data_IF_453020369142
#
_entry.id   IF_453020369142
#
_cell.length_a   1.000
_cell.length_b   1.000
_cell.length_c   1.000
_cell.angle_alpha   90.00
_cell.angle_beta   90.00
_cell.angle_gamma   90.00
#
_symmetry.space_group_name_H-M   'P 1'
#
loop_
_entity.id
_entity.type
_entity.pdbx_description
1 polymer ?
#
# COMPACT_ATOMS: atom_id res chain seq x y z
N UNK A 1 -10.86 -30.56 -6.32
CA UNK A 1 -10.16 -29.81 -8.14
C UNK A 1 -11.73 -29.93 -8.49
N UNK A 2 -11.62 -29.00 -9.51
CA UNK A 2 -12.85 -29.17 -10.69
C UNK A 2 -12.70 -30.25 -11.82
N UNK A 3 -13.77 -30.53 -12.08
CA UNK A 3 -13.57 -31.75 -13.18
C UNK A 3 -12.95 -31.66 -14.62
N UNK A 4 -12.69 -30.30 -14.45
CA UNK A 4 -11.78 -30.30 -15.79
C UNK A 4 -10.35 -29.79 -15.54
N UNK A 5 -9.97 -30.19 -14.27
CA UNK A 5 -8.01 -30.00 -14.59
C UNK A 5 -7.28 -28.77 -13.97
N UNK A 6 -8.37 -27.75 -14.45
CA UNK A 6 -7.80 -26.40 -14.18
C UNK A 6 -8.19 -25.87 -13.11
N UNK A 7 -6.60 -25.38 -13.02
CA UNK A 7 -6.38 -24.73 -11.51
C UNK A 7 -6.92 -23.23 -11.65
N UNK A 8 -8.09 -23.30 -10.79
CA UNK A 8 -9.02 -22.01 -10.83
C UNK A 8 -8.67 -21.08 -10.00
N UNK A 9 -8.13 -19.82 -10.83
CA UNK A 9 -7.53 -18.66 -10.22
C UNK A 9 -8.45 -18.35 -9.18
N UNK A 10 -7.58 -18.00 -8.05
CA UNK A 10 -8.05 -17.10 -7.08
C UNK A 10 -7.49 -16.01 -7.06
N UNK A 11 -8.32 -15.19 -6.81
CA UNK A 11 -7.52 -13.20 -6.37
C UNK A 11 -8.16 -13.06 -4.96
N UNK A 12 -6.54 -12.76 -4.50
CA UNK A 12 -7.11 -12.23 -2.58
C UNK A 12 -6.87 -10.72 -2.88
N UNK A 13 -8.03 -9.90 -2.38
CA UNK A 13 -7.83 -8.37 -2.45
C UNK A 13 -7.28 -7.93 -1.35
N UNK A 14 -6.45 -7.12 -1.20
CA UNK A 14 -5.08 -7.16 -0.62
C UNK A 14 -5.58 -5.45 0.38
N UNK A 15 -6.10 -4.58 -0.11
CA UNK A 15 -7.01 -3.28 -0.09
C UNK A 15 -7.83 -3.05 1.55
N UNK A 16 -7.39 -1.74 1.32
CA UNK A 16 -8.73 -1.39 2.65
C UNK A 16 -9.83 -0.48 2.00
N UNK A 17 -11.19 -0.53 2.07
CA UNK A 17 -11.98 0.08 1.02
C UNK A 17 -11.94 1.77 1.29
N UNK A 18 -12.02 2.46 0.59
CA UNK A 18 -11.62 3.96 0.64
C UNK A 18 -13.25 4.77 0.85
N UNK A 19 -13.54 5.50 2.16
CA UNK A 19 -14.68 6.13 2.15
C UNK A 19 -14.53 7.67 2.74
N UNK A 20 -15.68 8.08 2.31
CA UNK A 20 -16.02 9.64 2.46
C UNK A 20 -15.62 9.97 4.16
N UNK A 21 -14.65 10.98 4.24
CA UNK A 21 -14.22 11.17 5.49
C UNK A 21 -13.38 10.45 6.60
N UNK A 22 -12.92 9.27 5.61
CA UNK A 22 -12.08 8.40 6.44
C UNK A 22 -11.23 9.04 7.02
N UNK A 23 -10.25 8.10 8.14
CA UNK A 23 -9.10 8.75 8.56
C UNK A 23 -7.86 7.71 8.50
N UNK A 24 -7.05 8.15 7.21
CA UNK A 24 -6.08 7.04 6.80
C UNK A 24 -5.22 7.60 7.50
N UNK A 25 -4.54 8.68 7.92
CA UNK A 25 -3.34 9.18 8.63
C UNK A 25 -4.31 10.46 9.31
N UNK A 26 -3.35 10.40 10.82
CA UNK A 26 -3.97 11.48 12.05
C UNK A 26 -3.26 12.58 11.36
N UNK A 27 -3.49 13.65 11.00
CA UNK A 27 -3.60 15.25 10.96
C UNK A 27 -3.41 15.45 8.88
N UNK A 28 -3.81 14.90 8.44
CA UNK A 28 -3.77 14.39 7.09
C UNK A 28 -5.54 14.94 6.60
N UNK A 29 -5.79 15.41 5.15
CA UNK A 29 -6.86 15.52 4.91
C UNK A 29 -7.76 14.29 4.67
N UNK A 30 -8.89 14.10 5.29
CA UNK A 30 -9.44 12.88 4.75
C UNK A 30 -10.66 12.85 3.38
N UNK A 31 -10.24 11.69 2.41
CA UNK A 31 -11.09 11.82 1.45
C UNK A 31 -12.53 12.43 1.01
N UNK A 32 -12.42 13.22 0.27
CA UNK A 32 -13.95 13.69 -0.45
C UNK A 32 -14.24 12.79 -1.80
N UNK A 33 -15.89 11.74 -1.01
CA UNK A 33 -16.37 11.63 -2.49
C UNK A 33 -17.54 11.80 -2.19
N UNK A 34 -17.91 12.17 -3.45
CA UNK A 34 -19.72 12.60 -3.27
C UNK A 34 -19.75 12.70 -4.66
N UNK A 35 -21.14 13.17 -5.14
CA UNK A 35 -21.70 13.49 -6.51
C UNK A 35 -20.81 14.84 -6.69
N UNK A 36 -20.33 14.90 -8.40
CA UNK A 36 -20.29 15.80 -9.19
C UNK A 36 -21.96 16.12 -10.06
N UNK A 37 -22.10 15.25 -10.26
CA UNK A 37 -23.29 15.07 -10.61
C UNK A 37 -24.67 13.81 -10.37
N UNK A 38 -25.24 14.33 -9.94
CA UNK A 38 -26.45 12.90 -9.11
C UNK A 38 -27.31 12.87 -10.22
N UNK A 39 -27.83 11.33 -10.33
CA UNK A 39 -28.52 11.10 -11.03
C UNK A 39 -30.06 11.73 -11.02
N UNK A 40 -30.52 12.12 -10.06
CA UNK A 40 -31.57 13.41 -9.61
C UNK A 40 -31.02 14.72 -10.90
N UNK A 41 -30.34 15.26 -10.40
CA UNK A 41 -29.71 16.52 -11.01
C UNK A 41 -29.41 15.80 -12.81
N UNK A 42 -29.17 15.23 -13.07
CA UNK A 42 -29.18 14.54 -14.11
C UNK A 42 -30.15 14.53 -15.30
N UNK A 43 -31.69 14.12 -14.40
CA UNK A 43 -32.33 14.08 -15.67
C UNK A 43 -33.42 15.61 -15.77
N UNK A 44 -32.79 16.38 -15.17
CA UNK A 44 -33.00 17.77 -15.93
C UNK A 44 -32.27 18.51 -16.62
N UNK A 45 -31.42 17.59 -17.45
CA UNK A 45 -30.39 17.59 -18.15
C UNK A 45 -30.66 16.59 -19.65
N UNK A 46 -30.61 15.41 -19.37
CA UNK A 46 -30.86 14.54 -20.07
C UNK A 46 -32.34 14.44 -20.88
N UNK A 47 -32.63 13.76 -21.85
CA UNK A 47 -33.67 13.24 -22.28
C UNK A 47 -34.53 12.15 -21.22
N UNK A 48 -35.72 11.98 -21.62
CA UNK A 48 -36.90 11.26 -20.47
C UNK A 48 -36.04 9.95 -20.51
N UNK A 49 -36.01 9.05 -19.38
CA UNK A 49 -35.85 7.50 -19.56
C UNK A 49 -33.89 7.62 -19.43
N UNK A 50 -33.41 8.77 -19.33
CA UNK A 50 -32.05 8.68 -19.76
C UNK A 50 -31.27 9.40 -18.09
N UNK A 51 -30.80 9.07 -17.40
CA UNK A 51 -29.89 9.74 -16.16
C UNK A 51 -28.75 9.32 -15.78
N UNK A 52 -27.59 9.74 -15.43
CA UNK A 52 -26.12 9.49 -15.07
C UNK A 52 -25.49 9.77 -13.63
N UNK A 53 -24.70 9.06 -13.20
CA UNK A 53 -24.05 9.82 -12.12
C UNK A 53 -22.89 10.02 -12.36
N UNK A 54 -22.21 10.77 -11.93
CA UNK A 54 -20.86 11.23 -12.27
C UNK A 54 -20.10 11.26 -10.68
N UNK A 55 -19.40 10.56 -9.94
CA UNK A 55 -18.79 10.92 -9.07
C UNK A 55 -17.75 12.10 -8.59
N UNK A 56 -17.14 12.80 -7.90
CA UNK A 56 -15.85 13.66 -7.95
C UNK A 56 -15.17 12.87 -6.33
N UNK A 57 -13.99 12.50 -6.77
CA UNK A 57 -12.66 12.11 -5.76
C UNK A 57 -11.75 13.28 -5.48
N UNK A 58 -11.72 13.43 -4.20
CA UNK A 58 -10.57 14.18 -3.99
C UNK A 58 -9.83 13.89 -3.22
N UNK A 59 -8.56 13.61 -2.83
CA UNK A 59 -7.88 12.49 -1.79
C UNK A 59 -6.56 13.03 -1.85
N UNK A 60 -5.42 13.21 -0.96
CA UNK A 60 -4.37 12.92 -1.08
C UNK A 60 -4.01 11.29 -1.98
N UNK A 61 -2.75 11.43 -2.20
CA UNK A 61 -2.15 10.20 -2.80
C UNK A 61 -1.98 9.14 -1.75
N UNK A 62 -1.98 9.33 -0.54
CA UNK A 62 -1.61 8.17 0.35
C UNK A 62 -2.77 8.28 1.31
N UNK A 63 -3.80 7.78 0.70
CA UNK A 63 -5.24 7.67 1.66
C UNK A 63 -5.68 5.83 1.08
N UNK A 64 -5.88 5.22 1.82
CA UNK A 64 -6.83 3.50 1.88
C UNK A 64 -4.71 2.89 2.04
N UNK A 65 -5.25 1.59 1.07
CA UNK A 65 -3.87 1.07 0.50
C UNK A 65 -3.45 2.00 -0.72
N UNK A 66 -1.92 2.01 -0.47
CA UNK A 66 -1.76 3.15 -1.58
C UNK A 66 -0.09 2.36 -1.69
N UNK A 67 0.32 2.78 -2.87
CA UNK A 67 2.19 2.79 -3.28
C UNK A 67 2.77 4.05 -2.88
N UNK A 68 3.94 3.80 -2.62
CA UNK A 68 4.89 5.15 -2.51
C UNK A 68 5.76 5.07 -3.79
N UNK A 69 6.43 5.98 -4.67
CA UNK A 69 7.12 5.85 -5.61
C UNK A 69 8.61 6.71 -5.31
N UNK A 70 9.76 6.96 -5.88
CA UNK A 70 10.66 7.12 -5.34
C UNK A 70 10.61 9.25 -5.31
N UNK A 71 9.59 9.97 -6.48
CA UNK A 71 9.10 11.19 -6.10
C UNK A 71 8.64 11.44 -4.88
N UNK A 72 8.52 10.53 -3.82
CA UNK A 72 7.66 10.52 -2.99
C UNK A 72 8.94 11.33 -1.91
N UNK A 73 10.12 10.85 -2.17
CA UNK A 73 10.82 10.93 -1.14
C UNK A 73 11.83 11.88 -1.90
N UNK A 74 12.32 11.88 -3.11
CA UNK A 74 13.23 12.36 -4.13
C UNK A 74 12.74 13.47 -4.72
N UNK A 75 13.09 14.78 -4.95
CA UNK A 75 12.37 15.58 -5.70
C UNK A 75 12.27 15.48 -7.54
N UNK A 76 13.88 14.78 -7.74
CA UNK A 76 14.02 14.02 -8.77
C UNK A 76 13.93 12.52 -9.58
N UNK A 77 13.53 11.99 -8.08
CA UNK A 77 12.76 10.15 -8.27
C UNK A 77 11.65 10.12 -9.27
N UNK A 78 11.72 9.11 -9.95
CA UNK A 78 10.11 9.05 -11.11
C UNK A 78 9.19 9.25 -10.51
N UNK A 79 8.28 9.37 -10.57
CA UNK A 79 7.04 9.46 -10.19
C UNK A 79 6.24 8.67 -10.44
N UNK A 80 5.01 8.40 -10.05
CA UNK A 80 3.75 7.03 -10.32
C UNK A 80 3.31 6.83 -12.09
N UNK A 81 3.55 8.04 -12.76
CA UNK A 81 3.02 7.69 -14.24
C UNK A 81 4.61 7.56 -15.01
N UNK A 82 6.12 7.56 -14.34
CA UNK A 82 7.20 7.11 -15.09
C UNK A 82 7.64 5.66 -14.82
N UNK A 83 6.95 4.86 -13.63
CA UNK A 83 7.02 3.40 -12.89
C UNK A 83 6.27 2.76 -14.03
N UNK A 84 7.51 1.75 -14.73
CA UNK A 84 6.77 0.79 -15.62
C UNK A 84 5.93 -0.30 -14.69
N UNK A 85 4.99 -0.27 -15.76
CA UNK A 85 4.10 -1.60 -14.91
C UNK A 85 4.27 -3.39 -14.53
N UNK A 86 5.33 -3.34 -15.05
CA UNK A 86 5.98 -4.50 -14.33
C UNK A 86 7.08 -4.39 -13.19
N UNK A 87 6.82 -3.32 -12.36
CA UNK A 87 7.34 -2.92 -11.23
C UNK A 87 5.84 -3.31 -10.26
N UNK A 88 4.86 -3.40 -10.78
CA UNK A 88 3.55 -3.33 -9.99
C UNK A 88 2.50 -4.20 -10.32
N UNK A 89 2.69 -5.31 -10.99
CA UNK A 89 1.87 -6.42 -12.03
C UNK A 89 3.11 -7.62 -11.91
N UNK A 90 1.98 -8.87 -11.90
CA UNK A 90 2.65 -9.90 -12.70
C UNK A 90 3.85 -10.41 -11.69
N UNK A 91 4.05 -9.66 -10.10
CA UNK A 91 5.30 -9.87 -9.38
C UNK A 91 4.97 -11.49 -9.17
N UNK A 92 6.17 -11.97 -8.98
CA UNK A 92 6.18 -13.30 -7.55
C UNK A 92 6.36 -12.63 -6.95
N UNK A 93 5.07 -12.88 -5.69
CA UNK A 93 5.66 -12.66 -4.01
C UNK A 93 5.80 -13.59 -3.49
N UNK A 94 6.67 -12.97 -2.22
CA UNK A 94 6.68 -14.12 -1.03
C UNK A 94 6.20 -13.47 -0.12
N UNK A 95 5.21 -14.08 0.91
CA UNK A 95 4.21 -13.40 2.12
C UNK A 95 6.07 -13.61 3.47
N UNK A 96 5.80 -12.69 4.07
CA UNK A 96 6.76 -12.44 5.48
C UNK A 96 5.56 -13.03 6.65
N UNK A 97 5.73 -13.22 7.43
CA UNK A 97 5.56 -13.67 8.94
C UNK A 97 6.03 -13.05 10.02
N UNK A 98 5.57 -11.67 10.61
CA UNK A 98 6.09 -10.88 11.46
C UNK A 98 5.18 -10.91 11.71
N UNK A 99 4.84 -11.18 12.91
CA UNK A 99 3.58 -11.17 13.84
C UNK A 99 4.00 -10.24 15.01
N UNK A 100 3.75 -9.10 15.28
CA UNK A 100 3.55 -8.24 15.89
C UNK A 100 3.37 -8.14 17.33
N UNK A 101 2.90 -9.26 18.26
CA UNK A 101 2.80 -10.08 18.97
C UNK A 101 3.96 -10.26 19.69
N UNK A 102 5.09 -10.57 18.84
CA UNK A 102 6.26 -11.37 18.85
C UNK A 102 7.73 -9.42 19.63
N UNK A 103 6.88 -8.67 18.57
CA UNK A 103 7.98 -7.19 18.97
C UNK A 103 7.34 -6.53 17.55
N UNK A 104 7.31 -5.20 17.29
CA UNK A 104 7.10 -4.45 16.47
C UNK A 104 8.47 -4.15 15.59
N UNK A 105 9.33 -4.76 15.47
CA UNK A 105 10.65 -4.18 14.86
C UNK A 105 10.71 -5.20 13.58
N UNK A 106 10.67 -5.52 12.24
CA UNK A 106 10.70 -6.37 11.23
C UNK A 106 12.44 -5.85 11.02
N UNK A 107 12.98 -6.93 11.63
CA UNK A 107 14.81 -6.93 11.45
C UNK A 107 14.62 -8.33 10.25
N UNK A 108 15.88 -7.47 9.87
CA UNK A 108 16.69 -8.23 8.64
C UNK A 108 17.04 -10.06 8.73
N UNK A 109 16.36 -10.92 9.98
CA UNK A 109 16.57 -11.91 10.17
C UNK A 109 15.23 -12.64 9.66
N UNK A 110 14.09 -11.52 9.56
CA UNK A 110 13.03 -12.26 8.81
C UNK A 110 12.84 -12.56 7.25
N UNK A 111 14.62 -11.82 6.49
CA UNK A 111 14.68 -11.61 4.84
C UNK A 111 15.72 -13.17 4.88
N UNK A 112 16.56 -13.50 5.78
CA UNK A 112 17.53 -14.52 5.62
C UNK A 112 17.65 -15.57 4.76
N UNK A 113 17.86 -16.09 4.04
CA UNK A 113 17.99 -17.59 3.31
C UNK A 113 16.59 -17.75 2.62
N UNK A 114 16.21 -16.47 2.37
CA UNK A 114 15.11 -16.53 0.74
C UNK A 114 15.25 -15.93 -0.26
N UNK A 115 14.73 -16.23 -1.40
CA UNK A 115 14.95 -15.94 -2.52
C UNK A 115 14.17 -14.89 -2.75
N UNK A 116 14.94 -13.37 -3.09
CA UNK A 116 13.90 -12.46 -2.89
C UNK A 116 14.35 -11.42 -4.27
N UNK A 117 15.29 -11.68 -5.12
CA UNK A 117 15.47 -10.69 -5.78
C UNK A 117 14.25 -10.59 -7.09
N UNK A 118 13.75 -9.57 -6.90
CA UNK A 118 12.81 -9.37 -8.59
C UNK A 118 11.52 -9.34 -7.59
N UNK A 119 11.53 -10.28 -6.59
CA UNK A 119 9.90 -10.13 -6.45
C UNK A 119 9.07 -9.47 -5.30
N UNK A 120 8.09 -9.24 -5.57
CA UNK A 120 7.46 -8.43 -4.10
C UNK A 120 7.34 -9.62 -2.87
N UNK A 121 7.88 -8.76 -1.63
CA UNK A 121 8.18 -8.90 -0.47
C UNK A 121 6.93 -8.39 -0.21
N UNK A 122 5.61 -9.09 1.01
CA UNK A 122 4.89 -8.65 1.36
C UNK A 122 4.59 -9.21 2.79
N UNK A 123 4.96 -8.35 3.63
CA UNK A 123 5.64 -8.00 5.27
C UNK A 123 3.84 -8.28 5.87
N UNK A 124 3.29 -9.15 6.43
CA UNK A 124 2.04 -9.45 7.21
C UNK A 124 2.59 -9.80 8.39
N UNK A 125 2.06 -8.74 9.36
CA UNK A 125 2.33 -8.69 11.17
C UNK A 125 1.34 -8.76 11.53
N UNK A 126 0.37 -9.14 11.05
CA UNK A 126 -1.67 -9.01 11.70
C UNK A 126 -2.10 -7.57 11.98
N UNK A 127 -1.61 -6.61 11.80
CA UNK A 127 -1.36 -5.00 12.25
C UNK A 127 -3.10 -4.42 11.27
N UNK A 128 -3.43 -4.57 10.06
CA UNK A 128 -4.34 -4.40 9.32
C UNK A 128 -5.83 -4.67 10.29
N UNK A 129 -6.11 -5.63 11.04
CA UNK A 129 -6.67 -5.96 12.29
C UNK A 129 -7.75 -4.32 12.77
N UNK A 130 -6.38 -3.56 13.10
CA UNK A 130 -6.46 -2.29 13.59
C UNK A 130 -7.11 -1.57 13.41
N UNK A 131 -7.16 -1.45 11.53
CA UNK A 131 -7.43 -0.95 10.61
C UNK A 131 -8.82 0.11 10.85
N UNK A 132 -9.13 1.82 11.12
CA UNK A 132 -9.89 2.53 11.33
C UNK A 132 -10.34 2.21 12.64
N UNK A 133 -8.92 2.01 13.69
CA UNK A 133 -9.02 2.47 15.49
C UNK A 133 -7.58 3.65 15.40
N UNK A 134 -7.84 4.01 16.68
CA UNK A 134 -6.62 4.73 17.22
C UNK A 134 -5.63 3.82 17.36
N UNK A 135 -5.39 2.88 17.75
CA UNK A 135 -4.27 2.05 18.20
C UNK A 135 -4.23 1.66 16.41
N UNK A 136 -3.88 1.75 15.39
CA UNK A 136 -3.71 1.77 14.23
C UNK A 136 -2.69 2.45 13.74
N UNK A 137 -2.43 3.83 14.31
CA UNK A 137 -1.61 4.79 14.55
C UNK A 137 -0.27 4.61 15.52
N UNK A 138 -0.27 4.06 16.43
CA UNK A 138 0.86 3.88 17.75
C UNK A 138 1.21 2.59 17.69
N UNK A 139 2.76 2.60 17.87
CA UNK A 139 3.64 1.11 17.98
C UNK A 139 3.13 0.47 16.83
N UNK A 140 2.73 0.80 15.88
CA UNK A 140 2.55 -0.23 15.03
C UNK A 140 4.25 -0.79 14.19
N UNK A 141 4.12 -1.92 13.62
CA UNK A 141 5.11 -2.63 13.14
C UNK A 141 6.16 -2.04 12.26
N UNK A 142 7.10 -1.80 11.86
CA UNK A 142 7.99 -1.34 10.87
C UNK A 142 9.18 -2.05 10.46
N UNK A 143 9.85 -1.70 9.65
CA UNK A 143 10.55 -1.92 8.63
C UNK A 143 11.91 -1.40 9.63
N UNK A 144 13.14 -2.20 10.60
CA UNK A 144 14.35 -1.81 10.21
C UNK A 144 15.21 -1.46 9.40
N UNK A 145 15.86 -0.27 9.66
CA UNK A 145 16.66 0.59 8.66
C UNK A 145 18.02 -1.10 8.59
N UNK A 146 18.67 -2.05 8.92
CA UNK A 146 19.19 -3.13 8.56
C UNK A 146 18.29 -4.02 7.99
N UNK A 147 17.06 -3.99 7.69
CA UNK A 147 16.24 -4.68 6.85
C UNK A 147 16.28 -4.16 5.77
N UNK A 148 15.90 -3.02 5.50
CA UNK A 148 15.78 -1.65 4.30
C UNK A 148 16.94 -2.44 3.74
N UNK A 149 18.34 -2.32 3.98
CA UNK A 149 19.55 -2.02 3.35
C UNK A 149 19.97 -3.99 3.03
N UNK A 150 19.15 -4.65 3.98
CA UNK A 150 19.20 -5.83 2.56
C UNK A 150 18.24 -6.43 1.86
N UNK A 151 17.10 -6.00 1.97
CA UNK A 151 15.91 -5.67 0.93
C UNK A 151 16.57 -5.50 -0.20
N UNK A 152 16.81 -4.22 -0.19
CA UNK A 152 17.63 -3.25 -1.12
C UNK A 152 19.07 -4.18 -2.00
N UNK A 153 20.12 -4.68 -1.63
CA UNK A 153 20.91 -5.41 -1.65
C UNK A 153 20.28 -6.43 -2.27
N UNK A 154 19.29 -7.57 -1.78
CA UNK A 154 18.41 -8.66 -2.51
C UNK A 154 18.27 -8.22 -3.90
N UNK A 155 17.98 -7.00 -4.15
CA UNK A 155 17.17 -6.84 -5.53
C UNK A 155 15.51 -6.72 -5.52
N UNK A 156 15.07 -6.35 -4.14
CA UNK A 156 13.96 -6.53 -4.05
C UNK A 156 12.81 -5.69 -5.67
N UNK A 157 11.67 -5.81 -6.11
CA UNK A 157 11.18 -4.99 -6.52
C UNK A 157 10.25 -4.30 -5.92
N UNK A 158 9.26 -4.55 -5.21
CA UNK A 158 8.30 -4.20 -4.01
C UNK A 158 8.10 -4.29 -2.93
N UNK A 159 7.97 -3.82 -2.53
CA UNK A 159 8.36 -3.58 -0.24
C UNK A 159 6.83 -3.49 0.07
N UNK A 160 5.87 -4.34 0.68
CA UNK A 160 4.61 -4.62 1.15
C UNK A 160 4.29 -4.52 2.92
N UNK A 161 4.18 -3.68 3.11
CA UNK A 161 3.12 -3.22 4.57
C UNK A 161 2.09 -3.40 5.30
N UNK A 162 1.26 -4.87 6.09
CA UNK A 162 -0.12 -4.33 6.81
C UNK A 162 -0.09 -3.48 7.79
N UNK A 163 0.98 -2.12 8.04
CA UNK A 163 0.98 -1.54 9.06
C UNK A 163 1.02 -0.19 9.01
N UNK A 164 0.93 1.23 9.71
CA UNK A 164 0.26 2.01 9.75
C UNK A 164 1.44 2.83 8.62
N UNK A 165 3.08 2.19 8.45
CA UNK A 165 3.92 3.12 7.60
C UNK A 165 5.33 1.59 8.03
N UNK A 166 5.69 1.92 6.79
CA UNK A 166 7.42 1.40 6.78
C UNK A 166 8.25 1.05 7.64
N UNK A 167 8.55 2.68 8.69
CA UNK A 167 9.31 3.36 8.67
C UNK A 167 8.80 3.48 10.53
N UNK A 168 9.48 3.71 11.04
CA UNK A 168 9.07 3.80 12.63
C UNK A 168 8.66 5.68 13.21
N UNK A 169 7.44 5.59 13.11
CA UNK A 169 6.84 7.19 13.21
C UNK A 169 7.30 7.85 14.67
N UNK A 170 7.73 6.86 15.32
CA UNK A 170 7.85 7.97 16.92
C UNK A 170 9.92 8.60 16.63
N UNK A 171 10.40 8.57 15.21
CA UNK A 171 11.34 9.34 14.82
C UNK A 171 10.93 9.77 13.42
N UNK A 172 11.75 10.69 13.06
CA UNK A 172 11.51 11.08 11.90
C UNK A 172 12.77 11.02 10.86
N UNK A 173 13.44 10.00 11.05
CA UNK A 173 14.58 9.60 10.12
C UNK A 173 14.47 8.62 8.85
N UNK A 174 12.83 8.04 8.53
CA UNK A 174 12.55 7.44 7.82
C UNK A 174 13.50 7.09 6.72
N UNK A 175 14.50 5.56 7.33
CA UNK A 175 15.16 5.17 6.85
C UNK A 175 14.77 3.91 5.45
N UNK A 176 13.47 3.10 5.86
CA UNK A 176 12.89 2.04 4.71
C UNK A 176 12.20 3.24 3.37
N UNK A 177 11.71 4.61 3.30
CA UNK A 177 11.24 5.14 2.75
C UNK A 177 12.80 5.31 1.97
N UNK A 178 13.59 6.10 2.66
CA UNK A 178 15.10 6.45 1.63
C UNK A 178 15.92 5.53 1.33
N UNK A 179 15.90 4.65 1.79
CA UNK A 179 17.35 3.48 1.44
C UNK A 179 16.33 2.68 -0.14
N UNK A 180 14.73 2.07 0.10
CA UNK A 180 14.51 1.30 -0.91
C UNK A 180 13.81 2.64 -2.00
N UNK A 181 13.21 3.65 -1.48
CA UNK A 181 12.44 4.25 -2.92
C UNK A 181 14.15 5.06 -3.62
N UNK A 182 15.11 5.15 -2.80
CA UNK A 182 16.50 5.65 -3.99
C UNK A 182 17.00 4.38 -4.82
N UNK A 183 17.03 3.15 -4.18
CA UNK A 183 17.31 2.07 -5.12
C UNK A 183 15.81 1.77 -6.18
N UNK A 184 15.03 2.77 -6.22
CA UNK A 184 13.68 2.22 -7.08
C UNK A 184 13.04 1.12 -6.90
N UNK A 185 12.74 0.83 -5.36
CA UNK A 185 11.86 -0.53 -5.24
C UNK A 185 10.62 0.26 -4.65
N UNK A 186 9.50 -0.05 -5.11
CA UNK A 186 8.12 0.56 -4.71
C UNK A 186 7.72 0.14 -3.38
N UNK A 187 7.29 0.68 -2.14
CA UNK A 187 6.82 0.65 -1.31
C UNK A 187 4.93 0.58 -1.32
N UNK A 188 3.98 -0.73 -0.65
CA UNK A 188 2.90 -0.44 -0.61
C UNK A 188 2.57 -0.68 0.82
N UNK A 189 1.78 0.13 1.03
CA UNK A 189 1.50 0.49 2.62
C UNK A 189 -0.20 0.37 2.79
N UNK A 190 -0.47 -0.09 4.07
CA UNK A 190 -1.96 -0.18 4.68
C UNK A 190 -2.42 -1.65 4.14
N UNK A 191 -1.70 -2.48 3.48
CA UNK A 191 -2.11 -4.02 3.56
C UNK A 191 -2.95 -4.64 4.29
#
# INVERSE_FOLDING_TARGET
MDPTGCKVKRYIDLSHTIEQGMITYKGLPAPVICDYLSREKSRGIYAEGTEFQIGKIEMISNTGTYVDTPFHRYENGKDLSEIVIEKLVDLDAITIQADYRHGIEVGKSFFENKSLKGKAVLINTGWSKFWRTDAYFENHPFLTEEAAIYLRDQGVSLVGIDSHNMDDTRGNSRPAHTLLLGAEIILAEHL
#
